data_IF_145612553190
#
_entry.id   IF_145612553190
#
_cell.length_a   1.000
_cell.length_b   1.000
_cell.length_c   1.000
_cell.angle_alpha   90.00
_cell.angle_beta   90.00
_cell.angle_gamma   90.00
#
_symmetry.space_group_name_H-M   'P 1'
#
loop_
_entity.id
_entity.type
_entity.pdbx_description
1 polymer ?
#
# COMPACT_ATOMS: atom_id res chain seq x y z
N UNK A 1 -0.40 1.17 -13.19
CA UNK A 1 -0.90 2.18 -12.37
C UNK A 1 0.72 2.29 -11.47
N UNK A 2 1.48 3.74 -11.14
CA UNK A 2 1.94 3.57 -10.22
C UNK A 2 1.74 4.22 -8.74
N UNK A 3 1.81 3.79 -8.05
CA UNK A 3 1.23 4.33 -6.56
C UNK A 3 2.78 4.35 -6.02
N UNK A 4 2.38 6.27 -5.59
CA UNK A 4 3.62 6.41 -4.97
C UNK A 4 2.89 7.50 -4.11
N UNK A 5 1.48 7.24 -3.44
CA UNK A 5 0.80 8.90 -3.07
C UNK A 5 1.24 9.10 -1.87
N UNK A 6 1.18 8.00 -0.95
CA UNK A 6 1.68 7.69 0.37
C UNK A 6 2.89 6.75 1.01
N UNK A 7 3.92 7.32 1.68
CA UNK A 7 4.60 6.36 2.55
C UNK A 7 4.83 5.98 3.61
N UNK A 8 6.02 5.45 4.45
CA UNK A 8 5.97 5.07 6.05
C UNK A 8 5.56 6.12 6.76
N UNK A 9 5.50 7.30 6.68
CA UNK A 9 5.16 8.67 7.36
C UNK A 9 3.29 8.40 7.60
N UNK A 10 2.47 8.06 7.64
CA UNK A 10 1.21 7.79 7.49
C UNK A 10 1.11 7.35 9.35
N UNK A 11 0.37 8.06 10.28
CA UNK A 11 -0.28 8.38 11.05
C UNK A 11 -1.61 8.07 11.18
N UNK A 12 -2.66 7.12 11.94
CA UNK A 12 -3.91 7.29 11.77
C UNK A 12 -4.41 6.49 10.98
N UNK A 13 -5.82 6.94 10.94
CA UNK A 13 -6.81 6.35 9.71
C UNK A 13 -7.09 7.04 8.68
N UNK A 14 -6.52 6.56 7.28
CA UNK A 14 -6.96 7.32 6.23
C UNK A 14 -8.30 8.09 5.78
N UNK A 15 -8.14 9.16 5.44
CA UNK A 15 -9.45 10.08 5.17
C UNK A 15 -10.04 9.97 3.51
N UNK A 16 -11.54 10.79 2.99
CA UNK A 16 -11.42 10.95 1.81
C UNK A 16 -10.98 12.33 1.74
N UNK A 17 -10.39 12.69 0.56
CA UNK A 17 -10.97 12.10 -1.28
C UNK A 17 -9.78 10.14 -1.12
N UNK A 18 -9.07 10.14 -0.75
CA UNK A 18 -8.04 9.24 -0.48
C UNK A 18 -9.00 8.09 -0.72
N UNK A 19 -9.57 7.67 -0.28
CA UNK A 19 -10.63 6.40 0.27
C UNK A 19 -11.10 5.92 -1.75
N UNK A 20 -11.68 6.99 -1.71
CA UNK A 20 -12.41 6.88 -3.03
C UNK A 20 -11.33 6.47 -3.87
N UNK A 21 -10.35 7.02 -4.34
CA UNK A 21 -9.13 7.07 -5.46
C UNK A 21 -8.73 5.85 -5.13
N UNK A 22 -8.63 5.14 -3.78
CA UNK A 22 -8.04 4.01 -3.71
C UNK A 22 -8.87 2.67 -4.23
N UNK A 23 -10.19 3.09 -3.92
CA UNK A 23 -11.53 2.25 -4.51
C UNK A 23 -10.93 1.80 -5.90
N UNK A 24 -11.14 3.18 -6.27
CA UNK A 24 -10.97 3.09 -8.31
C UNK A 24 -9.79 2.69 -8.65
N UNK A 25 -8.90 2.33 -8.09
CA UNK A 25 -7.35 1.96 -8.23
C UNK A 25 -7.56 0.34 -8.40
N UNK A 26 -7.71 -0.18 -7.12
CA UNK A 26 -8.36 -1.73 -6.59
C UNK A 26 -8.78 -1.83 -7.67
N UNK A 27 -10.45 -1.53 -8.62
CA UNK A 27 -10.89 -1.66 -9.19
C UNK A 27 -10.60 -1.58 -10.90
N UNK A 28 -9.32 -0.92 -10.79
CA UNK A 28 -8.77 -0.86 -12.51
C UNK A 28 -8.31 -2.00 -12.88
N UNK A 29 -8.52 -2.38 -14.42
CA UNK A 29 -7.75 -3.67 -14.82
C UNK A 29 -6.37 -3.69 -15.29
N UNK A 30 -5.48 -2.16 -14.97
CA UNK A 30 -4.38 -2.00 -15.28
C UNK A 30 -3.60 -2.20 -14.10
N UNK A 31 -1.95 -3.48 -14.55
CA UNK A 31 -1.30 -3.27 -13.15
C UNK A 31 -1.07 -2.51 -12.54
N UNK A 32 -0.96 -2.83 -10.56
CA UNK A 32 -0.63 -1.71 -9.68
C UNK A 32 0.72 -2.10 -9.64
N UNK A 33 1.74 -0.56 -9.12
CA UNK A 33 2.95 -0.82 -8.82
C UNK A 33 2.94 0.31 -7.64
N UNK A 34 3.22 -0.16 -6.32
CA UNK A 34 3.63 0.42 -5.50
C UNK A 34 5.21 0.73 -5.20
N UNK A 35 5.36 1.86 -4.48
CA UNK A 35 6.79 2.66 -4.37
C UNK A 35 6.97 2.37 -3.01
N UNK A 36 7.57 1.85 -2.31
CA UNK A 36 8.07 1.84 -0.64
C UNK A 36 7.26 0.91 -0.15
N UNK A 37 6.06 0.81 -0.25
CA UNK A 37 5.03 0.17 0.40
C UNK A 37 3.80 0.44 0.12
N UNK A 38 2.80 -0.54 -0.40
CA UNK A 38 1.43 0.17 -0.74
C UNK A 38 0.92 1.54 0.09
N UNK A 39 0.45 2.21 -0.57
CA UNK A 39 -0.24 3.36 -0.01
C UNK A 39 -1.51 3.24 1.43
N UNK A 40 -1.44 3.32 2.13
CA UNK A 40 -2.67 2.88 3.32
C UNK A 40 -2.12 1.79 4.18
N UNK A 41 -0.88 1.54 3.68
CA UNK A 41 -0.68 -0.05 4.64
C UNK A 41 0.08 0.93 5.88
N UNK A 42 0.22 0.10 6.91
CA UNK A 42 1.11 0.83 8.01
C UNK A 42 2.60 -0.02 8.16
N UNK A 43 3.96 0.91 7.90
CA UNK A 43 4.79 0.45 7.59
C UNK A 43 5.80 -0.62 8.73
N UNK A 44 5.05 -0.28 9.62
CA UNK A 44 5.30 -0.78 11.13
C UNK A 44 4.76 -2.40 11.51
N UNK A 45 3.52 -2.07 10.96
CA UNK A 45 2.36 -3.65 11.56
C UNK A 45 1.45 -4.50 10.07
N UNK A 46 1.87 -3.52 8.84
CA UNK A 46 1.05 -4.22 8.02
C UNK A 46 -0.33 -3.83 8.33
N UNK A 47 -0.81 -3.43 8.98
CA UNK A 47 -2.04 -2.63 8.92
C UNK A 47 -2.93 -2.19 8.40
N UNK A 48 -4.16 -2.33 7.19
CA UNK A 48 -4.90 -1.52 7.04
C UNK A 48 -5.47 -0.21 7.24
N UNK A 49 -5.01 1.01 7.53
CA UNK A 49 -5.59 2.32 7.93
C UNK A 49 -6.22 2.68 7.41
N UNK A 50 -7.61 1.95 6.87
CA UNK A 50 -9.13 2.20 6.32
C UNK A 50 -9.29 2.04 4.50
N UNK A 51 -8.71 1.97 3.81
CA UNK A 51 -8.19 2.05 2.87
C UNK A 51 -6.62 2.01 1.95
N UNK A 52 -6.38 0.53 1.28
CA UNK A 52 -4.82 0.51 0.93
C UNK A 52 -4.53 0.25 -0.28
N UNK A 53 -4.13 0.56 -1.29
CA UNK A 53 -3.88 0.00 -2.19
C UNK A 53 -3.61 -1.46 -2.54
N UNK A 54 -4.23 -2.14 -3.45
CA UNK A 54 -3.64 -3.75 -3.59
C UNK A 54 -2.74 -3.65 -4.47
N UNK A 55 -1.06 -3.66 -4.96
CA UNK A 55 -0.36 -3.91 -5.33
C UNK A 55 -0.03 -5.32 -6.29
N UNK A 56 0.17 -5.24 -7.46
CA UNK A 56 0.54 -6.64 -7.91
C UNK A 56 2.33 -6.80 -7.97
N UNK A 57 3.09 -5.63 -7.47
CA UNK A 57 4.22 -5.48 -7.14
C UNK A 57 4.35 -4.35 -6.11
N UNK A 58 5.46 -4.43 -5.36
CA UNK A 58 5.90 -3.48 -4.77
C UNK A 58 7.48 -3.27 -4.62
N UNK A 59 8.15 -2.35 -4.86
CA UNK A 59 9.50 -2.20 -4.60
C UNK A 59 9.80 -1.16 -3.17
N UNK A 60 10.59 -2.10 -2.25
CA UNK A 60 10.83 -1.44 -1.11
C UNK A 60 12.25 -0.77 -1.30
N UNK A 61 12.57 0.63 -0.73
CA UNK A 61 14.00 1.24 -0.30
C UNK A 61 14.58 1.27 0.64
N UNK A 62 15.75 1.22 0.70
CA UNK A 62 16.82 1.32 1.94
C UNK A 62 16.61 0.09 2.87
N UNK A 63 15.36 0.14 3.46
CA UNK A 63 15.68 -1.26 3.96
C UNK A 63 13.84 -1.83 3.96
N UNK A 64 13.52 -2.80 4.05
CA UNK A 64 12.38 -3.66 3.95
C UNK A 64 11.56 -3.06 5.53
N UNK A 65 10.06 -3.11 4.94
CA UNK A 65 9.76 -2.60 6.37
C UNK A 65 8.52 -3.78 7.01
N UNK A 66 8.87 -3.95 8.35
CA UNK A 66 8.02 -5.27 9.22
C UNK A 66 6.75 -5.32 8.80
N UNK A 67 5.98 -4.15 8.28
CA UNK A 67 4.83 -4.55 7.79
C UNK A 67 4.57 -5.08 6.77
N UNK A 68 5.18 -5.47 5.97
CA UNK A 68 5.30 -5.63 4.66
C UNK A 68 5.40 -7.32 4.71
N UNK A 69 6.00 -7.59 5.62
CA UNK A 69 6.29 -9.53 6.05
C UNK A 69 4.91 -9.58 6.95
N UNK A 70 4.33 -8.76 7.47
CA UNK A 70 3.06 -9.20 8.50
C UNK A 70 1.69 -10.10 7.63
N UNK A 71 1.04 -11.14 8.24
CA UNK A 71 -0.30 -11.76 7.27
C UNK A 71 -1.24 -10.56 6.97
N UNK A 72 -1.26 -9.38 7.55
CA UNK A 72 -1.85 -8.49 6.96
C UNK A 72 -1.92 -7.34 6.22
N UNK A 73 -0.28 -7.77 5.36
CA UNK A 73 -0.03 -6.80 3.77
C UNK A 73 -0.30 -7.54 2.98
N UNK A 74 -0.05 -9.26 3.15
CA UNK A 74 -0.10 -10.42 2.09
C UNK A 74 -1.03 -10.04 0.88
N UNK A 75 -2.25 -9.75 1.37
CA UNK A 75 -3.02 -9.16 -0.20
C UNK A 75 -3.28 -8.12 -0.35
N UNK A 76 -2.23 -7.36 -0.13
CA UNK A 76 -1.72 -5.42 -1.03
C UNK A 76 -0.36 -6.03 -1.56
N UNK A 77 0.47 -6.26 -0.39
CA UNK A 77 1.99 -6.10 -1.18
C UNK A 77 2.32 -6.73 -2.78
N UNK A 78 1.73 -7.95 -3.34
CA UNK A 78 2.01 -8.43 -4.97
C UNK A 78 3.17 -9.07 -4.43
N UNK A 79 4.55 -8.98 -5.67
CA UNK A 79 5.57 -9.28 -5.57
C UNK A 79 6.61 -8.41 -5.15
N UNK A 80 7.03 -8.52 -4.29
CA UNK A 80 7.96 -7.79 -3.34
C UNK A 80 9.27 -7.78 -3.72
N UNK A 81 9.84 -6.84 -4.16
CA UNK A 81 11.26 -6.64 -4.75
C UNK A 81 11.79 -5.32 -3.87
#
# INVERSE_FOLDING_TARGET
IVDGVLGTGITGSLRQPLCDLFAKVNLATAPVLSLDLPSGLCANTGRNLGAVISANATITFIAAKQGLFTGHAAEYVGELV
#
